data_IF_232975888808
#
_entry.id   IF_232975888808
#
_cell.length_a   1.000
_cell.length_b   1.000
_cell.length_c   1.000
_cell.angle_alpha   90.00
_cell.angle_beta   90.00
_cell.angle_gamma   90.00
#
_symmetry.space_group_name_H-M   'P 1'
#
loop_
_entity.id
_entity.type
_entity.pdbx_description
1 polymer ?
#
# COMPACT_ATOMS: atom_id res chain seq x y z
N UNK A 1 18.14 -29.70 7.21
CA UNK A 1 17.19 -29.73 8.64
C UNK A 1 17.78 -28.76 9.95
N UNK A 2 17.01 -28.05 10.08
CA UNK A 2 17.53 -26.63 11.65
C UNK A 2 17.43 -27.34 12.27
N UNK A 3 18.14 -27.88 13.51
CA UNK A 3 17.64 -28.40 14.70
C UNK A 3 16.42 -27.72 15.66
N UNK A 4 15.46 -28.83 16.29
CA UNK A 4 14.39 -27.78 16.94
C UNK A 4 14.90 -26.91 17.68
N UNK A 5 14.55 -25.81 18.29
CA UNK A 5 14.26 -24.53 18.76
C UNK A 5 14.42 -25.21 20.35
N UNK A 6 15.96 -25.00 20.48
CA UNK A 6 15.90 -25.37 22.44
C UNK A 6 15.27 -23.86 22.48
N UNK A 7 14.38 -23.68 23.64
CA UNK A 7 14.55 -22.50 24.66
C UNK A 7 15.70 -22.42 25.36
N UNK A 8 16.76 -21.98 25.52
CA UNK A 8 17.55 -21.60 26.31
C UNK A 8 17.06 -21.34 27.81
N UNK A 9 17.57 -22.28 28.44
CA UNK A 9 16.56 -22.52 30.02
C UNK A 9 17.44 -21.31 31.24
N UNK A 10 17.69 -20.07 30.79
CA UNK A 10 18.29 -19.17 31.30
C UNK A 10 17.57 -18.50 32.59
N UNK A 11 16.62 -19.06 32.63
CA UNK A 11 15.49 -18.13 33.28
C UNK A 11 14.56 -19.43 34.79
N UNK A 12 15.43 -20.56 34.73
CA UNK A 12 15.02 -21.70 35.14
C UNK A 12 15.45 -21.77 37.02
N UNK A 13 15.01 -21.60 37.61
CA UNK A 13 15.17 -21.48 38.80
C UNK A 13 15.88 -22.72 40.05
N UNK A 14 16.31 -23.73 39.13
CA UNK A 14 16.92 -24.64 39.86
C UNK A 14 18.48 -25.25 38.64
N UNK A 15 19.43 -25.39 38.73
CA UNK A 15 20.23 -26.35 37.94
C UNK A 15 19.68 -27.90 37.59
N UNK A 16 19.93 -28.87 36.30
CA UNK A 16 19.43 -30.03 36.50
C UNK A 16 20.17 -31.14 37.64
N UNK A 17 21.71 -30.13 38.52
CA UNK A 17 21.88 -31.48 39.48
C UNK A 17 20.96 -30.50 40.78
N UNK A 18 20.68 -29.60 40.85
CA UNK A 18 20.06 -29.30 41.82
C UNK A 18 18.97 -29.53 42.06
N UNK A 19 17.53 -30.12 40.59
CA UNK A 19 16.52 -30.31 40.44
C UNK A 19 16.64 -31.97 41.01
N UNK A 20 17.60 -32.90 40.76
CA UNK A 20 17.50 -34.44 41.00
C UNK A 20 17.79 -33.99 42.57
N UNK A 21 18.82 -33.51 43.07
CA UNK A 21 19.63 -33.38 44.68
C UNK A 21 17.60 -33.06 45.52
N UNK A 22 17.22 -32.06 44.87
CA UNK A 22 16.01 -31.59 45.88
C UNK A 22 14.59 -32.98 45.37
N UNK A 23 14.54 -33.28 44.90
CA UNK A 23 13.87 -34.90 44.65
C UNK A 23 14.43 -35.89 45.46
N UNK A 24 15.22 -35.97 45.47
CA UNK A 24 16.09 -37.52 46.75
C UNK A 24 15.61 -36.82 47.88
N UNK A 25 15.76 -35.82 48.38
CA UNK A 25 15.80 -35.10 49.69
C UNK A 25 14.65 -34.55 50.25
N UNK A 26 13.86 -34.66 49.17
CA UNK A 26 12.25 -34.34 49.37
C UNK A 26 11.79 -35.47 49.72
N UNK A 27 12.16 -37.19 49.07
CA UNK A 27 11.80 -38.29 49.56
C UNK A 27 11.85 -38.59 51.08
N UNK A 28 13.14 -37.87 51.62
CA UNK A 28 13.70 -38.09 53.03
C UNK A 28 12.30 -37.26 53.95
N UNK A 29 12.52 -36.09 53.37
CA UNK A 29 11.89 -34.90 54.47
C UNK A 29 10.34 -34.59 54.32
N UNK A 30 9.51 -34.76 52.89
CA UNK A 30 8.17 -34.90 52.60
C UNK A 30 7.62 -33.24 53.20
N UNK A 31 8.80 -32.06 53.60
CA UNK A 31 8.32 -30.87 53.81
C UNK A 31 9.10 -29.39 52.97
N UNK A 32 8.42 -29.13 52.47
CA UNK A 32 9.20 -28.16 51.52
C UNK A 32 9.90 -26.66 52.12
N UNK A 33 9.11 -26.05 53.23
CA UNK A 33 9.91 -25.56 53.68
C UNK A 33 11.72 -25.87 54.44
N UNK A 34 11.22 -27.28 54.91
CA UNK A 34 12.84 -28.21 55.86
C UNK A 34 13.62 -28.14 53.90
N UNK A 35 13.03 -28.74 53.28
CA UNK A 35 13.96 -28.97 52.39
C UNK A 35 14.67 -27.68 51.69
N UNK A 36 13.64 -26.44 51.22
CA UNK A 36 14.80 -25.32 51.13
C UNK A 36 15.66 -24.68 52.30
N UNK A 37 15.71 -24.78 53.56
CA UNK A 37 16.56 -25.18 54.42
C UNK A 37 17.69 -25.48 53.90
N UNK A 38 17.52 -27.28 53.96
CA UNK A 38 18.70 -28.02 53.55
C UNK A 38 19.02 -27.59 52.18
N UNK A 39 18.32 -27.13 51.01
CA UNK A 39 19.02 -26.52 49.86
C UNK A 39 20.04 -25.54 49.94
N UNK A 40 19.70 -24.61 50.77
CA UNK A 40 20.65 -23.67 51.46
C UNK A 40 21.76 -23.98 52.04
N UNK A 41 21.89 -24.77 52.92
CA UNK A 41 22.74 -25.37 53.75
C UNK A 41 23.53 -25.82 52.80
N UNK A 42 22.80 -27.10 51.77
CA UNK A 42 24.15 -28.11 50.67
C UNK A 42 24.59 -27.53 50.09
N UNK A 43 23.89 -26.48 48.84
CA UNK A 43 24.50 -25.68 48.20
C UNK A 43 25.41 -24.10 48.38
N UNK A 44 25.60 -24.26 50.25
CA UNK A 44 25.84 -22.80 50.81
C UNK A 44 25.60 -21.68 49.78
N UNK A 45 24.24 -21.38 49.21
CA UNK A 45 23.66 -20.42 49.08
C UNK A 45 23.54 -19.54 49.51
N UNK A 46 23.52 -18.11 49.71
CA UNK A 46 23.29 -16.83 49.92
C UNK A 46 21.53 -16.75 50.49
N UNK A 47 20.72 -16.69 51.61
CA UNK A 47 19.57 -16.23 51.95
C UNK A 47 19.00 -15.68 50.62
N UNK A 48 19.34 -14.51 50.22
CA UNK A 48 18.96 -13.63 49.09
C UNK A 48 18.90 -14.05 47.48
N UNK A 49 19.72 -15.30 47.59
CA UNK A 49 19.80 -16.10 46.28
C UNK A 49 19.07 -17.28 45.98
N UNK A 50 18.31 -18.16 47.57
CA UNK A 50 17.64 -19.18 47.36
C UNK A 50 16.32 -18.66 46.68
N UNK A 51 15.66 -20.04 46.17
CA UNK A 51 14.67 -19.41 45.31
C UNK A 51 13.60 -19.76 46.21
N UNK A 52 12.48 -18.72 45.13
CA UNK A 52 11.11 -18.92 46.60
C UNK A 52 10.58 -20.30 47.26
N UNK A 53 10.16 -20.26 47.79
CA UNK A 53 8.77 -21.03 48.35
C UNK A 53 8.43 -21.80 47.40
N UNK A 54 7.46 -20.87 46.09
CA UNK A 54 6.51 -21.75 44.90
C UNK A 54 7.27 -22.48 44.10
N UNK A 55 9.07 -22.38 43.89
CA UNK A 55 9.53 -22.80 43.00
C UNK A 55 9.44 -24.15 43.71
N UNK A 56 10.16 -24.45 44.63
CA UNK A 56 10.24 -26.37 45.17
C UNK A 56 9.09 -26.27 45.25
N UNK A 57 8.26 -26.06 45.56
CA UNK A 57 6.79 -26.59 45.84
C UNK A 57 6.34 -27.21 44.17
N UNK A 58 6.24 -26.21 42.98
CA UNK A 58 6.17 -26.35 41.51
C UNK A 58 6.48 -27.71 41.28
N UNK A 59 7.97 -27.73 41.52
CA UNK A 59 9.10 -28.41 41.27
C UNK A 59 8.63 -30.19 41.57
N UNK A 60 8.46 -30.35 42.71
CA UNK A 60 7.93 -31.32 43.43
C UNK A 60 6.38 -31.84 43.33
N UNK A 61 5.57 -30.60 43.24
CA UNK A 61 4.13 -30.88 42.51
C UNK A 61 4.27 -31.73 40.88
N UNK A 62 5.07 -31.17 39.88
CA UNK A 62 5.25 -31.27 38.60
C UNK A 62 5.94 -33.07 39.05
N UNK A 63 7.18 -33.30 39.58
CA UNK A 63 7.70 -34.73 39.80
C UNK A 63 6.70 -35.75 40.15
N UNK A 64 6.10 -35.87 41.28
CA UNK A 64 4.86 -36.33 41.91
C UNK A 64 3.84 -36.51 40.23
N UNK A 65 3.17 -35.23 39.38
CA UNK A 65 2.66 -35.87 38.45
C UNK A 65 3.01 -36.20 37.30
N UNK A 66 4.09 -36.06 37.01
CA UNK A 66 4.92 -36.74 36.14
C UNK A 66 5.60 -38.38 36.31
N UNK A 67 5.03 -38.71 37.25
CA UNK A 67 5.15 -40.27 37.92
C UNK A 67 6.52 -40.24 38.52
N UNK A 68 7.37 -39.63 38.63
CA UNK A 68 8.72 -39.37 38.70
C UNK A 68 9.77 -39.40 37.95
N UNK A 69 9.15 -38.45 36.67
CA UNK A 69 10.21 -37.87 35.70
C UNK A 69 10.73 -36.46 36.25
N UNK A 70 11.38 -36.33 36.15
CA UNK A 70 12.18 -34.76 36.77
C UNK A 70 11.73 -33.66 34.90
N UNK A 71 11.86 -34.43 33.33
CA UNK A 71 11.53 -33.96 32.38
C UNK A 71 10.75 -34.77 31.88
N UNK A 72 9.52 -34.53 31.91
CA UNK A 72 8.69 -35.53 31.29
C UNK A 72 8.98 -35.13 29.37
N UNK A 73 9.07 -35.39 28.45
CA UNK A 73 9.07 -35.54 27.08
C UNK A 73 8.34 -34.64 26.85
N UNK A 74 8.85 -33.12 25.97
CA UNK A 74 8.02 -32.20 25.92
C UNK A 74 6.87 -32.74 24.90
N UNK A 75 5.60 -31.77 24.69
CA UNK A 75 4.72 -32.22 24.36
C UNK A 75 5.19 -32.02 22.54
N UNK A 76 5.47 -33.30 22.40
CA UNK A 76 5.27 -33.18 20.57
C UNK A 76 4.55 -32.25 20.05
N UNK A 77 5.11 -30.86 19.12
CA UNK A 77 4.45 -29.69 18.84
C UNK A 77 3.19 -30.57 18.05
N UNK A 78 2.60 -29.98 17.65
CA UNK A 78 1.19 -29.95 16.55
C UNK A 78 1.63 -30.62 15.05
N UNK A 79 1.17 -32.19 15.03
CA UNK A 79 2.07 -32.92 13.76
C UNK A 79 2.28 -32.26 12.53
N UNK A 80 3.46 -32.73 11.83
CA UNK A 80 3.56 -31.68 10.95
C UNK A 80 2.37 -32.06 9.35
N UNK A 81 1.95 -31.22 8.75
CA UNK A 81 0.81 -31.24 7.98
C UNK A 81 1.33 -32.49 6.89
N UNK A 82 0.60 -33.49 6.07
CA UNK A 82 0.93 -34.11 5.32
C UNK A 82 0.89 -33.57 4.63
N UNK A 83 2.13 -34.31 3.10
CA UNK A 83 2.20 -33.85 1.67
C UNK A 83 1.22 -33.51 1.03
N UNK A 84 0.27 -34.68 1.07
CA UNK A 84 -1.15 -34.84 0.40
C UNK A 84 -1.60 -33.58 0.69
N UNK A 85 -2.20 -33.17 1.86
CA UNK A 85 -2.91 -31.98 2.57
C UNK A 85 -2.23 -30.81 1.18
N UNK A 86 -1.03 -30.43 1.67
CA UNK A 86 0.07 -29.81 0.91
C UNK A 86 -0.21 -29.64 -0.87
N UNK A 87 -0.16 -30.74 -1.14
CA UNK A 87 -0.52 -30.86 -2.79
C UNK A 87 -1.78 -30.25 -3.15
N UNK A 88 -2.91 -31.18 -2.11
CA UNK A 88 -4.23 -30.90 -2.28
C UNK A 88 -4.47 -29.04 -2.24
N UNK A 89 -4.50 -28.40 -1.50
CA UNK A 89 -4.41 -26.96 -0.93
C UNK A 89 -3.40 -26.16 -2.33
N UNK A 90 -2.05 -26.47 -2.78
CA UNK A 90 -1.26 -25.80 -3.68
C UNK A 90 -1.79 -26.40 -5.09
N UNK A 91 -2.86 -27.50 -5.31
CA UNK A 91 -3.41 -27.64 -6.46
C UNK A 91 -4.71 -26.83 -6.64
N UNK A 92 -5.57 -26.46 -5.70
CA UNK A 92 -6.65 -25.90 -5.59
C UNK A 92 -6.59 -24.78 -5.80
N UNK A 93 -5.29 -24.25 -5.52
CA UNK A 93 -5.23 -22.71 -5.49
C UNK A 93 -4.10 -22.15 -6.97
N UNK A 94 -3.20 -23.21 -7.80
CA UNK A 94 -3.25 -23.08 -8.66
C UNK A 94 -4.36 -22.73 -9.78
N UNK A 95 -5.47 -23.92 -9.47
CA UNK A 95 -6.42 -23.74 -10.21
C UNK A 95 -7.29 -22.32 -10.97
N UNK A 96 -7.11 -21.81 -9.79
CA UNK A 96 -8.00 -20.46 -9.72
C UNK A 96 -6.95 -19.15 -9.84
N UNK A 97 -5.06 -19.43 -9.68
CA UNK A 97 -4.53 -18.94 -10.71
C UNK A 97 -4.70 -18.85 -11.83
N UNK A 98 -4.60 -19.75 -12.53
CA UNK A 98 -4.22 -20.36 -14.62
C UNK A 98 -6.08 -19.30 -14.94
N UNK A 99 -7.01 -19.35 -13.88
CA UNK A 99 -8.40 -18.72 -14.46
C UNK A 99 -8.01 -17.65 -14.37
N UNK A 100 -7.11 -16.88 -13.67
CA UNK A 100 -7.36 -15.03 -13.14
C UNK A 100 -8.52 -15.29 -12.51
N UNK A 101 -8.96 -15.97 -11.45
CA UNK A 101 -9.62 -15.49 -10.58
C UNK A 101 -9.15 -15.45 -8.78
N UNK A 102 -10.03 -14.77 -8.16
CA UNK A 102 -9.30 -15.03 -7.13
C UNK A 102 -10.33 -15.65 -6.08
N UNK A 103 -9.64 -16.20 -4.85
CA UNK A 103 -10.31 -17.23 -3.45
C UNK A 103 -9.68 -17.24 -2.36
N UNK A 104 -10.61 -16.88 -1.53
CA UNK A 104 -10.81 -16.93 -0.13
C UNK A 104 -10.29 -18.32 0.52
N UNK A 105 -9.21 -17.67 1.42
CA UNK A 105 -8.78 -19.22 2.41
C UNK A 105 -10.06 -19.74 3.53
N UNK A 106 -11.24 -19.33 2.99
CA UNK A 106 -12.31 -19.79 4.05
C UNK A 106 -13.27 -20.59 2.38
N UNK A 107 -13.35 -20.37 1.07
CA UNK A 107 -13.77 -20.98 0.45
C UNK A 107 -12.55 -22.32 -0.07
N UNK A 108 -11.33 -22.06 -0.31
CA UNK A 108 -10.25 -23.21 0.14
C UNK A 108 -11.01 -24.72 0.90
N UNK A 109 -10.90 -23.71 2.10
CA UNK A 109 -11.36 -24.85 3.85
C UNK A 109 -12.40 -25.44 3.33
N UNK A 110 -13.87 -24.32 2.57
CA UNK A 110 -15.09 -25.08 2.93
C UNK A 110 -14.73 -26.54 1.32
N UNK A 111 -14.16 -26.11 0.33
CA UNK A 111 -14.08 -26.76 -0.71
C UNK A 111 -13.02 -28.36 -0.58
N UNK A 112 -12.38 -28.04 -0.10
CA UNK A 112 -11.40 -28.99 0.90
C UNK A 112 -11.63 -29.84 1.87
N UNK A 113 -13.16 -29.54 2.44
CA UNK A 113 -13.29 -30.20 3.64
C UNK A 113 -11.55 -29.82 4.24
N UNK A 114 -11.50 -28.86 4.91
CA UNK A 114 -10.78 -28.59 5.67
C UNK A 114 -10.93 -27.72 6.73
N UNK A 115 -10.44 -27.71 7.73
CA UNK A 115 -10.15 -26.65 8.77
C UNK A 115 -9.45 -25.33 8.14
N UNK A 116 -10.44 -24.12 8.22
CA UNK A 116 -9.56 -23.00 7.85
C UNK A 116 -7.84 -22.61 8.30
N UNK A 117 -8.06 -22.88 9.51
CA UNK A 117 -6.27 -22.95 9.86
C UNK A 117 -5.14 -23.80 9.47
N UNK A 118 -5.63 -24.78 8.74
CA UNK A 118 -5.21 -25.97 8.15
C UNK A 118 -4.51 -25.18 6.79
N UNK A 119 -5.60 -24.69 6.20
CA UNK A 119 -5.25 -24.25 5.22
C UNK A 119 -4.77 -22.53 5.26
N UNK A 120 -5.14 -21.75 6.11
CA UNK A 120 -3.86 -20.92 6.44
C UNK A 120 -2.09 -21.29 6.84
N UNK A 121 -1.95 -22.08 7.31
CA UNK A 121 -0.72 -23.04 7.45
C UNK A 121 -0.05 -23.12 6.46
N UNK A 122 -0.54 -24.48 5.66
CA UNK A 122 -0.42 -24.60 4.24
C UNK A 122 0.29 -23.22 3.51
N UNK A 123 -0.95 -22.27 2.89
CA UNK A 123 -0.21 -21.36 2.51
C UNK A 123 0.76 -20.27 2.64
N UNK A 124 0.52 -20.01 4.13
CA UNK A 124 1.26 -19.25 4.77
C UNK A 124 2.17 -19.54 5.27
N UNK A 125 2.37 -20.93 5.61
CA UNK A 125 3.79 -21.01 6.33
C UNK A 125 4.42 -22.37 5.73
N UNK A 126 3.66 -22.96 4.82
CA UNK A 126 4.03 -23.72 4.30
C UNK A 126 4.89 -23.61 2.88
N UNK A 127 3.75 -22.94 1.97
CA UNK A 127 3.81 -22.44 0.38
C UNK A 127 4.65 -20.86 0.60
N UNK A 128 4.35 -20.59 1.74
CA UNK A 128 4.55 -19.00 1.48
C UNK A 128 4.19 -18.20 0.74
N UNK A 129 3.15 -17.96 0.38
CA UNK A 129 1.96 -17.43 -0.43
C UNK A 129 1.46 -16.32 0.59
N UNK A 130 1.53 -15.49 -0.05
CA UNK A 130 0.90 -14.07 0.16
C UNK A 130 -0.38 -13.31 -0.20
N UNK A 131 -1.39 -12.51 0.00
CA UNK A 131 -2.50 -12.29 -1.11
C UNK A 131 -1.73 -10.99 -1.21
N UNK A 132 -2.06 -11.14 -2.77
CA UNK A 132 -1.55 -9.96 -3.53
C UNK A 132 -2.67 -9.47 -3.97
N UNK A 133 -2.74 -7.82 -4.25
CA UNK A 133 -3.79 -7.04 -4.73
C UNK A 133 -3.63 -7.28 -6.67
N UNK A 134 -4.72 -7.23 -7.22
CA UNK A 134 -4.32 -7.13 -8.93
C UNK A 134 -4.30 -5.94 -8.58
N UNK A 135 -3.12 -5.56 -9.52
CA UNK A 135 -3.28 -4.04 -10.27
C UNK A 135 -4.16 -4.03 -10.92
N UNK A 136 -4.82 -2.61 -10.88
CA UNK A 136 -5.95 -2.25 -11.99
C UNK A 136 -5.07 -1.78 -12.92
N UNK A 137 -5.50 -2.15 -14.30
CA UNK A 137 -4.24 -1.60 -14.87
C UNK A 137 -5.87 -0.82 -16.43
N UNK A 138 -5.36 0.21 -17.58
CA UNK A 138 -6.13 0.31 -18.03
C UNK A 138 -5.95 -0.37 -19.18
N UNK A 139 -7.15 -1.20 -19.61
CA UNK A 139 -6.86 -1.90 -21.41
C UNK A 139 -6.03 -0.91 -22.71
N UNK A 140 -5.17 -1.21 -22.68
CA UNK A 140 -4.56 0.00 -23.85
C UNK A 140 -4.41 -1.62 -24.82
N UNK A 141 -4.52 -0.79 -26.27
CA UNK A 141 -4.68 -1.33 -27.66
C UNK A 141 -3.47 -1.03 -28.43
N UNK A 142 -2.41 -1.91 -29.41
CA UNK A 142 -1.36 -1.54 -29.47
C UNK A 142 -1.21 -0.25 -30.46
N UNK A 143 -2.20 0.45 -30.90
CA UNK A 143 -2.21 1.42 -31.29
C UNK A 143 -2.16 2.81 -29.74
N UNK A 144 -2.97 2.84 -28.81
CA UNK A 144 -2.36 3.50 -27.43
C UNK A 144 -0.47 3.25 -27.15
N UNK A 145 -0.37 2.14 -27.41
CA UNK A 145 0.92 2.08 -26.64
C UNK A 145 1.95 2.06 -27.99
N UNK A 146 1.50 2.55 -28.98
CA UNK A 146 2.51 2.84 -29.80
C UNK A 146 2.88 4.44 -30.01
N UNK A 147 1.27 5.05 -29.73
CA UNK A 147 0.95 6.40 -29.38
C UNK A 147 1.97 7.14 -27.80
N UNK A 148 2.04 6.13 -27.21
CA UNK A 148 2.47 6.78 -25.79
C UNK A 148 3.55 6.80 -25.90
N UNK A 149 4.84 5.58 -26.52
CA UNK A 149 6.26 5.13 -27.12
C UNK A 149 6.29 6.86 -27.63
N UNK A 150 5.77 7.24 -28.88
CA UNK A 150 6.50 8.31 -29.60
C UNK A 150 6.24 9.44 -28.96
N UNK A 151 4.91 9.86 -27.84
CA UNK A 151 4.85 10.50 -26.99
C UNK A 151 6.30 10.75 -26.25
N UNK A 152 6.45 9.25 -25.61
CA UNK A 152 7.95 9.50 -24.41
C UNK A 152 9.25 9.64 -25.14
N UNK A 153 9.51 9.14 -26.99
CA UNK A 153 10.43 9.64 -27.69
C UNK A 153 10.57 11.13 -27.23
N UNK A 154 9.90 11.91 -27.83
CA UNK A 154 9.33 13.40 -28.31
C UNK A 154 10.01 13.69 -27.07
N UNK A 155 9.42 13.55 -25.48
CA UNK A 155 9.39 13.85 -24.51
C UNK A 155 11.01 13.90 -24.13
N UNK A 156 11.32 13.23 -24.91
CA UNK A 156 13.22 12.53 -23.99
C UNK A 156 14.28 13.00 -24.83
N UNK A 157 13.89 13.71 -26.11
CA UNK A 157 14.18 14.83 -27.40
C UNK A 157 14.62 15.99 -26.65
N UNK A 158 13.68 15.89 -25.62
CA UNK A 158 13.27 17.61 -25.13
C UNK A 158 14.56 17.68 -24.10
N UNK A 159 15.07 19.54 -24.00
CA UNK A 159 15.79 19.76 -23.07
C UNK A 159 15.78 19.55 -21.62
N UNK A 160 16.77 19.16 -20.68
CA UNK A 160 16.83 18.96 -19.29
C UNK A 160 15.83 19.92 -18.90
N UNK A 161 14.91 19.96 -17.80
CA UNK A 161 14.00 20.93 -17.70
C UNK A 161 12.71 21.57 -18.38
N UNK A 162 12.81 21.11 -19.22
CA UNK A 162 12.12 21.07 -20.40
C UNK A 162 10.23 21.20 -19.20
N UNK A 163 9.78 20.00 -18.60
CA UNK A 163 9.14 19.48 -17.64
C UNK A 163 8.53 21.24 -17.05
N UNK A 164 9.45 22.02 -16.62
CA UNK A 164 9.56 22.83 -15.64
C UNK A 164 8.49 24.04 -16.60
N UNK A 165 8.40 23.85 -18.12
CA UNK A 165 7.96 24.93 -18.66
C UNK A 165 6.87 24.48 -19.23
N UNK A 166 6.12 23.97 -18.65
CA UNK A 166 5.10 23.13 -19.15
C UNK A 166 3.72 23.05 -17.88
N UNK A 167 2.68 23.83 -18.62
CA UNK A 167 1.46 23.80 -17.62
C UNK A 167 0.91 22.44 -17.91
N UNK A 168 1.18 21.44 -16.65
CA UNK A 168 0.46 20.34 -17.02
C UNK A 168 -0.89 20.24 -16.23
N UNK A 169 -1.87 20.06 -17.11
CA UNK A 169 -3.15 20.29 -16.41
C UNK A 169 -3.89 18.66 -16.79
N UNK A 170 -5.04 18.52 -15.38
CA UNK A 170 -6.06 17.28 -15.57
C UNK A 170 -7.16 17.65 -15.06
N UNK A 171 -8.03 17.16 -14.76
CA UNK A 171 -9.24 17.00 -14.34
C UNK A 171 -9.88 15.97 -13.04
N UNK A 172 -10.55 16.16 -12.18
CA UNK A 172 -11.02 15.17 -11.15
C UNK A 172 -11.93 15.38 -10.51
N UNK A 173 -13.01 14.47 -10.34
CA UNK A 173 -14.32 14.46 -9.61
C UNK A 173 -13.74 14.28 -7.98
N UNK A 174 -14.11 15.07 -7.09
CA UNK A 174 -14.12 14.70 -5.82
C UNK A 174 -15.39 14.59 -5.09
N UNK A 175 -15.69 13.11 -4.27
CA UNK A 175 -16.88 12.71 -4.04
C UNK A 175 -16.91 12.95 -2.68
N UNK A 176 -18.06 13.31 -1.58
CA UNK A 176 -17.84 14.12 -0.78
C UNK A 176 -18.18 12.37 0.08
N UNK A 177 -17.01 12.09 1.02
CA UNK A 177 -17.20 10.94 1.58
C UNK A 177 -17.87 11.24 2.69
N UNK A 178 -19.43 10.64 3.06
CA UNK A 178 -20.08 10.50 3.83
C UNK A 178 -20.09 9.69 5.10
N UNK A 179 -18.75 8.41 5.38
CA UNK A 179 -18.80 7.03 6.23
C UNK A 179 -17.29 6.28 5.86
N UNK A 180 -17.36 6.41 7.22
CA UNK A 180 -16.16 5.25 7.26
C UNK A 180 -16.23 3.71 6.68
N UNK A 181 -15.29 3.04 5.96
CA UNK A 181 -15.62 1.71 5.21
C UNK A 181 -16.20 0.71 6.71
N UNK A 182 -15.59 0.71 7.71
CA UNK A 182 -15.28 -0.31 8.81
C UNK A 182 -15.67 0.69 10.36
N UNK A 183 -16.23 -0.51 11.37
CA UNK A 183 -16.51 0.26 12.99
C UNK A 183 -15.88 -1.04 13.62
N UNK A 184 -15.34 -0.61 14.61
CA UNK A 184 -14.72 -1.81 15.50
C UNK A 184 -16.02 -1.59 16.27
N UNK A 185 -16.74 -2.58 16.69
CA UNK A 185 -17.78 -2.49 18.25
C UNK A 185 -17.57 -3.87 18.73
N UNK A 186 -18.38 -3.95 19.89
CA UNK A 186 -18.39 -5.70 20.29
C UNK A 186 -19.38 -6.46 19.91
N UNK A 187 -20.03 -5.93 19.06
CA UNK A 187 -21.03 -6.48 18.79
C UNK A 187 -21.45 -5.74 17.22
N UNK A 188 -22.41 -6.24 16.41
CA UNK A 188 -23.30 -5.36 15.15
C UNK A 188 -23.56 -4.30 15.72
N UNK A 189 -23.01 -2.77 15.24
CA UNK A 189 -23.68 -1.75 15.63
C UNK A 189 -24.87 -1.21 14.82
N UNK A 190 -25.36 -2.27 14.25
CA UNK A 190 -26.43 -1.22 12.91
C UNK A 190 -26.53 -0.53 12.65
N UNK A 191 -25.10 0.38 12.24
CA UNK A 191 -25.16 1.64 11.87
C UNK A 191 -25.82 1.44 10.37
N UNK A 192 -26.47 1.65 10.17
CA UNK A 192 -26.91 2.15 8.52
C UNK A 192 -26.53 3.23 8.16
N UNK A 193 -25.43 3.23 7.25
CA UNK A 193 -24.95 3.92 6.07
C UNK A 193 -26.00 4.41 5.04
N UNK A 194 -25.92 5.38 5.17
CA UNK A 194 -26.80 5.87 3.27
C UNK A 194 -26.04 5.49 2.31
N UNK A 195 -26.52 4.67 1.56
CA UNK A 195 -25.68 3.60 0.21
C UNK A 195 -25.74 5.14 -0.11
N UNK A 196 -24.32 5.36 -1.14
CA UNK A 196 -24.32 6.28 -2.20
C UNK A 196 -25.56 6.46 -2.81
N UNK A 197 -25.71 7.70 -2.65
CA UNK A 197 -27.44 7.88 -3.30
C UNK A 197 -26.95 8.09 -4.86
N UNK A 198 -27.43 7.49 -6.03
CA UNK A 198 -27.53 8.27 -7.17
C UNK A 198 -27.07 9.30 -7.05
N UNK A 199 -26.00 10.26 -7.42
CA UNK A 199 -26.19 11.88 -6.96
C UNK A 199 -25.27 12.48 -5.84
N UNK A 200 -24.55 11.33 -4.98
CA UNK A 200 -23.68 11.94 -3.97
C UNK A 200 -22.95 13.07 -4.36
N UNK A 201 -23.08 14.01 -3.19
CA UNK A 201 -22.55 15.60 -3.68
C UNK A 201 -21.43 15.57 -3.86
N UNK A 202 -20.71 15.97 -5.40
CA UNK A 202 -19.67 15.68 -5.80
C UNK A 202 -19.51 17.10 -6.88
N UNK A 203 -18.23 17.56 -6.69
CA UNK A 203 -17.24 18.83 -7.41
C UNK A 203 -16.44 18.39 -8.23
N UNK A 204 -16.18 18.72 -9.76
CA UNK A 204 -15.23 18.77 -9.94
C UNK A 204 -14.02 20.34 -10.44
N UNK A 205 -12.79 19.41 -10.01
CA UNK A 205 -11.62 20.34 -10.17
C UNK A 205 -11.13 20.37 -11.57
N UNK A 206 -10.37 21.19 -11.83
CA UNK A 206 -9.39 20.96 -12.88
C UNK A 206 -7.94 21.80 -11.76
N UNK A 207 -6.90 20.95 -12.46
CA UNK A 207 -5.49 21.60 -11.95
C UNK A 207 -4.77 21.97 -12.50
N UNK A 208 -3.78 22.70 -12.38
CA UNK A 208 -2.53 22.89 -13.23
C UNK A 208 -1.41 23.12 -12.41
N UNK A 209 -0.27 21.85 -12.86
CA UNK A 209 1.21 22.40 -11.97
C UNK A 209 1.77 23.29 -13.08
N UNK A 210 2.16 23.62 -12.78
CA UNK A 210 3.17 25.04 -13.56
C UNK A 210 4.59 25.48 -12.34
N UNK A 211 5.40 25.65 -12.54
CA UNK A 211 6.66 26.46 -12.13
C UNK A 211 6.93 25.95 -10.55
N UNK A 212 6.62 25.44 -10.32
CA UNK A 212 6.78 24.65 -8.68
C UNK A 212 5.36 25.40 -8.02
N UNK A 213 4.49 25.21 -8.35
CA UNK A 213 2.63 26.04 -7.83
C UNK A 213 1.82 24.67 -8.48
N UNK A 214 0.67 24.75 -7.62
CA UNK A 214 -0.10 23.90 -8.50
C UNK A 214 -1.42 24.92 -8.03
N UNK A 215 -2.18 25.44 -9.35
CA UNK A 215 -3.13 26.13 -9.42
C UNK A 215 -4.66 25.27 -9.74
N UNK A 216 -5.38 25.42 -8.96
CA UNK A 216 -6.77 24.82 -8.74
C UNK A 216 -7.93 25.76 -9.15
N UNK A 217 -8.73 25.40 -9.94
CA UNK A 217 -10.18 25.91 -10.12
C UNK A 217 -11.01 24.55 -10.13
N UNK A 218 -12.37 25.37 -9.39
CA UNK A 218 -13.50 24.29 -9.18
C UNK A 218 -14.86 24.49 -9.93
N UNK A 219 -14.95 23.71 -10.70
CA UNK A 219 -16.58 23.87 -11.75
C UNK A 219 -17.50 23.99 -10.76
N UNK A 220 -18.66 24.99 -11.10
CA UNK A 220 -19.80 24.43 -10.16
C UNK A 220 -20.37 23.68 -10.02
N UNK A 221 -20.94 23.07 -8.90
CA UNK A 221 -21.19 21.57 -8.57
C UNK A 221 -22.96 21.90 -9.35
N UNK A 222 -23.21 20.26 -9.88
CA UNK A 222 -24.25 19.91 -10.34
C UNK A 222 -24.25 20.76 -12.00
N UNK A 223 -23.05 21.14 -12.78
CA UNK A 223 -23.02 21.81 -14.32
C UNK A 223 -21.85 20.78 -14.55
N UNK A 224 -22.55 20.46 -15.38
CA UNK A 224 -21.69 19.72 -16.81
C UNK A 224 -20.61 20.95 -17.58
N UNK A 225 -19.26 20.20 -17.09
CA UNK A 225 -18.24 21.39 -17.81
C UNK A 225 -18.27 21.12 -19.53
N UNK A 226 -19.26 22.34 -20.29
CA UNK A 226 -18.60 21.96 -21.26
C UNK A 226 -17.42 22.92 -21.97
N UNK A 227 -17.21 22.78 -23.30
CA UNK A 227 -15.75 23.51 -24.10
C UNK A 227 -16.15 25.07 -23.74
N UNK A 228 -17.63 26.03 -23.95
CA UNK A 228 -17.36 27.39 -23.58
C UNK A 228 -16.92 27.41 -21.91
N UNK A 229 -17.58 26.66 -21.53
CA UNK A 229 -17.03 26.67 -19.94
C UNK A 229 -15.90 26.75 -19.37
N UNK A 230 -15.09 25.06 -19.87
CA UNK A 230 -13.85 25.04 -19.86
C UNK A 230 -12.96 25.75 -20.55
N UNK A 231 -12.99 26.87 -22.01
CA UNK A 231 -12.20 27.88 -22.47
C UNK A 231 -12.62 28.83 -21.66
N UNK A 232 -13.71 29.63 -20.95
CA UNK A 232 -13.71 30.66 -20.08
C UNK A 232 -12.78 30.16 -18.74
N UNK A 233 -12.56 28.99 -18.16
CA UNK A 233 -11.70 28.79 -17.62
C UNK A 233 -10.20 29.02 -17.73
N UNK A 234 -10.31 28.61 -18.52
CA UNK A 234 -8.75 28.27 -19.38
C UNK A 234 -8.15 30.06 -19.84
N UNK A 235 -8.86 31.24 -20.11
CA UNK A 235 -8.67 32.35 -20.33
C UNK A 235 -8.52 32.97 -18.91
N UNK A 236 -9.14 32.64 -17.88
CA UNK A 236 -9.07 33.11 -16.76
C UNK A 236 -7.92 32.89 -15.68
N UNK A 237 -7.44 31.64 -15.87
CA UNK A 237 -6.63 30.43 -14.66
C UNK A 237 -5.22 30.63 -15.06
N UNK A 238 -5.40 30.62 -16.30
CA UNK A 238 -4.05 30.63 -17.40
C UNK A 238 -3.49 32.36 -17.57
N UNK A 239 -3.99 33.41 -17.44
CA UNK A 239 -3.86 34.62 -17.15
C UNK A 239 -2.44 35.02 -16.88
N UNK A 240 -1.92 34.22 -15.66
CA UNK A 240 -0.81 34.65 -14.92
C UNK A 240 0.50 34.58 -15.50
N UNK A 241 -0.10 33.19 -16.47
CA UNK A 241 1.30 32.48 -17.08
C UNK A 241 1.38 32.41 -18.91
N UNK A 242 0.01 33.63 -19.10
CA UNK A 242 0.38 33.76 -20.36
C UNK A 242 1.41 35.31 -20.44
N UNK A 243 2.28 35.33 -21.53
CA UNK A 243 3.30 36.49 -21.89
C UNK A 243 4.73 36.37 -21.19
N UNK A 244 4.62 34.95 -20.62
CA UNK A 244 6.21 34.33 -20.50
C UNK A 244 6.32 33.20 -21.55
N UNK A 245 7.51 33.83 -21.93
CA UNK A 245 8.24 33.18 -23.38
C UNK A 245 8.50 31.63 -23.08
N UNK A 246 8.54 31.00 -24.10
CA UNK A 246 8.24 29.71 -23.84
C UNK A 246 7.53 28.73 -23.10
N UNK A 247 6.56 28.97 -22.21
CA UNK A 247 5.48 28.23 -21.90
C UNK A 247 4.97 27.04 -22.63
N UNK A 248 4.29 25.53 -22.40
CA UNK A 248 3.82 24.90 -22.93
C UNK A 248 2.81 24.94 -22.04
N UNK A 249 1.59 24.18 -22.65
CA UNK A 249 0.48 23.46 -22.44
C UNK A 249 0.06 22.42 -22.80
N UNK A 250 -0.10 21.39 -21.53
CA UNK A 250 -0.66 20.12 -21.95
C UNK A 250 -2.11 19.93 -21.61
N UNK A 251 -2.96 19.30 -22.31
CA UNK A 251 -4.44 18.51 -21.83
C UNK A 251 -4.44 17.30 -22.52
N UNK A 252 -5.40 16.99 -21.72
CA UNK A 252 -6.02 15.43 -22.23
C UNK A 252 -6.86 15.62 -23.62
N UNK A 253 -7.50 14.47 -24.10
CA UNK A 253 -7.86 14.75 -24.86
C UNK A 253 -9.65 13.88 -25.08
N UNK A 254 -10.23 15.18 -24.05
CA UNK A 254 -11.57 14.93 -23.29
C UNK A 254 -12.40 15.74 -24.31
N UNK A 255 -13.59 15.55 -25.22
CA UNK A 255 -14.68 16.49 -26.26
C UNK A 255 -14.82 17.85 -25.68
N UNK A 256 -14.42 18.11 -24.25
CA UNK A 256 -15.01 19.54 -23.64
C UNK A 256 -13.90 20.50 -23.95
N UNK A 257 -12.39 19.94 -24.38
CA UNK A 257 -10.86 20.27 -24.28
C UNK A 257 -11.06 21.14 -26.15
N UNK A 258 -12.25 20.57 -26.51
CA UNK A 258 -11.94 20.43 -28.21
C UNK A 258 -12.35 21.97 -28.79
N UNK A 259 -13.37 23.46 -28.47
CA UNK A 259 -13.37 24.45 -28.52
C UNK A 259 -12.18 25.50 -27.71
N UNK A 260 -11.47 24.86 -26.47
CA UNK A 260 -10.47 25.80 -26.32
C UNK A 260 -9.06 25.18 -27.21
N UNK A 261 -9.03 24.56 -28.21
CA UNK A 261 -7.69 24.43 -28.89
C UNK A 261 -7.39 25.66 -29.71
N UNK A 262 -8.15 26.23 -30.38
CA UNK A 262 -7.87 27.48 -31.78
C UNK A 262 -7.10 28.42 -30.63
N UNK A 263 -7.97 28.74 -29.36
CA UNK A 263 -7.36 29.59 -28.30
C UNK A 263 -6.00 29.52 -27.87
N UNK A 264 -5.75 28.25 -27.04
CA UNK A 264 -4.89 27.51 -26.72
C UNK A 264 -3.57 27.89 -27.91
N UNK A 265 -3.49 27.41 -28.93
CA UNK A 265 -2.86 27.40 -30.27
C UNK A 265 -2.11 29.00 -30.09
N UNK A 266 -3.36 29.99 -30.21
CA UNK A 266 -2.75 30.90 -30.61
C UNK A 266 -2.39 31.73 -28.70
N UNK A 267 -2.75 31.32 -27.49
CA UNK A 267 -1.76 31.98 -26.45
C UNK A 267 -0.49 31.79 -26.26
N UNK A 268 -0.68 29.85 -26.82
CA UNK A 268 1.05 29.45 -26.62
C UNK A 268 1.96 29.47 -27.86
N UNK A 269 1.50 29.96 -28.33
CA UNK A 269 1.91 30.16 -30.04
C UNK A 269 2.26 28.74 -30.96
N UNK A 270 1.45 27.56 -30.51
CA UNK A 270 1.62 26.14 -31.34
C UNK A 270 2.32 25.24 -30.10
N UNK A 271 3.04 26.05 -29.20
CA UNK A 271 3.30 25.44 -27.83
C UNK A 271 2.51 24.53 -27.04
N UNK A 272 1.43 24.03 -27.48
CA UNK A 272 0.18 22.52 -27.01
C UNK A 272 0.81 21.26 -27.48
N UNK A 273 0.29 20.47 -26.27
CA UNK A 273 0.54 19.14 -26.08
C UNK A 273 -0.82 18.47 -25.60
N UNK A 274 -1.68 18.28 -27.13
CA UNK A 274 -2.71 17.76 -27.07
C UNK A 274 -3.37 16.76 -27.90
N UNK A 275 -4.78 16.34 -27.72
CA UNK A 275 -4.75 14.98 -28.66
C UNK A 275 -4.75 15.59 -30.52
N UNK A 276 -4.73 16.59 -30.72
CA UNK A 276 -5.11 17.12 -32.37
C UNK A 276 -3.86 18.01 -32.69
N UNK A 277 -2.99 18.20 -31.88
CA UNK A 277 -1.57 18.93 -32.18
C UNK A 277 -0.80 18.27 -32.87
N UNK A 278 0.39 19.13 -32.68
CA UNK A 278 1.50 18.28 -33.10
C UNK A 278 2.10 17.56 -32.44
N UNK A 279 2.15 17.15 -31.42
CA UNK A 279 2.51 16.73 -30.70
C UNK A 279 1.39 16.22 -30.07
N UNK A 280 0.76 15.04 -30.10
CA UNK A 280 -0.58 14.80 -29.74
C UNK A 280 0.13 13.76 -28.12
N UNK A 281 -0.93 14.36 -26.80
CA UNK A 281 -0.99 13.47 -25.86
C UNK A 281 -1.54 12.45 -26.03
N UNK A 282 -1.00 11.00 -25.63
CA UNK A 282 -1.32 10.02 -25.32
C UNK A 282 -2.49 9.62 -24.57
N UNK A 283 -3.28 8.81 -25.56
CA UNK A 283 -4.45 8.24 -24.80
C UNK A 283 -4.54 7.36 -23.65
N UNK A 284 -5.04 7.58 -22.41
CA UNK A 284 -5.46 6.13 -21.43
C UNK A 284 -3.94 6.08 -20.62
N UNK A 285 -3.32 7.67 -20.57
CA UNK A 285 -2.09 7.38 -19.70
C UNK A 285 -2.17 8.19 -18.50
N UNK A 286 -2.62 8.03 -17.40
CA UNK A 286 -2.74 8.59 -16.45
C UNK A 286 -1.49 8.44 -15.17
N UNK A 287 -0.67 7.44 -16.19
CA UNK A 287 0.78 7.13 -15.43
C UNK A 287 2.01 8.22 -16.04
N UNK A 288 1.81 9.08 -16.89
CA UNK A 288 2.06 9.48 -17.56
C UNK A 288 1.81 11.15 -17.22
N UNK A 289 0.77 11.26 -16.00
CA UNK A 289 0.24 13.00 -15.65
C UNK A 289 1.14 12.98 -14.17
N UNK A 290 1.49 14.22 -14.13
CA UNK A 290 1.69 14.51 -12.48
C UNK A 290 0.62 15.14 -11.74
N UNK A 291 -0.18 15.51 -11.94
CA UNK A 291 -1.27 14.92 -11.54
C UNK A 291 -2.46 14.02 -11.04
N UNK A 292 -2.36 12.49 -12.25
CA UNK A 292 -2.72 11.62 -11.75
C UNK A 292 -2.01 10.76 -11.12
N UNK A 293 -0.32 10.85 -11.15
CA UNK A 293 0.52 9.91 -10.29
C UNK A 293 1.38 10.19 -8.67
N UNK A 294 0.65 11.84 -8.71
CA UNK A 294 0.94 11.88 -7.59
C UNK A 294 -0.18 13.28 -6.87
N UNK A 295 -0.04 14.09 -7.86
CA UNK A 295 -0.81 15.62 -6.98
C UNK A 295 -2.50 14.60 -6.65
N UNK A 296 -3.47 14.22 -7.17
CA UNK A 296 -4.67 13.84 -7.13
C UNK A 296 -4.55 12.66 -5.97
N UNK A 297 -3.35 11.68 -5.55
CA UNK A 297 -3.40 11.01 -4.61
C UNK A 297 -2.70 11.54 -3.35
N UNK A 298 -2.31 12.84 -2.97
CA UNK A 298 -2.02 13.25 -2.12
C UNK A 298 -3.10 14.29 -1.50
N UNK A 299 -3.65 15.06 -2.21
CA UNK A 299 -4.65 15.40 -2.41
C UNK A 299 -5.95 14.72 -1.84
N UNK A 300 -6.62 13.59 -2.00
CA UNK A 300 -7.14 12.61 -1.21
C UNK A 300 -7.03 12.01 -0.28
N UNK A 301 -5.77 11.57 0.09
CA UNK A 301 -5.17 11.56 1.29
C UNK A 301 -5.71 12.89 2.56
N UNK A 302 -5.25 13.80 2.20
CA UNK A 302 -6.15 15.02 3.14
C UNK A 302 -7.34 14.99 3.38
N UNK A 303 -8.17 15.12 2.20
CA UNK A 303 -9.18 15.01 2.09
C UNK A 303 -9.66 13.75 3.35
N UNK A 304 -9.34 12.58 3.17
CA UNK A 304 -9.56 11.72 4.07
C UNK A 304 -9.25 11.79 5.41
N UNK A 305 -7.99 12.49 5.83
CA UNK A 305 -7.72 12.76 6.88
C UNK A 305 -8.69 13.79 7.88
N UNK A 306 -8.91 14.66 6.82
CA UNK A 306 -9.36 16.15 7.21
C UNK A 306 -11.25 15.40 7.44
N UNK A 307 -11.99 14.76 6.62
CA UNK A 307 -13.23 14.42 6.62
C UNK A 307 -13.93 15.24 6.18
N UNK A 308 -14.04 16.10 5.60
CA UNK A 308 -14.99 17.34 5.46
C UNK A 308 -16.27 16.78 5.45
N UNK A 309 -17.27 17.55 6.07
CA UNK A 309 -18.77 17.45 5.40
C UNK A 309 -19.38 18.01 4.67
N UNK A 310 -19.09 18.97 4.41
CA UNK A 310 -19.57 19.68 3.25
C UNK A 310 -18.57 19.90 1.95
N UNK A 311 -18.98 20.36 0.70
CA UNK A 311 -18.29 20.53 -0.28
C UNK A 311 -17.69 21.95 -0.65
N UNK A 312 -17.82 22.85 0.18
CA UNK A 312 -17.32 24.02 0.86
C UNK A 312 -16.03 23.50 1.50
N UNK A 313 -15.77 22.84 2.65
CA UNK A 313 -14.95 21.91 3.60
C UNK A 313 -13.86 21.34 2.53
N UNK A 314 -14.47 20.67 1.55
CA UNK A 314 -13.69 19.56 0.86
C UNK A 314 -12.70 20.63 0.02
N UNK A 315 -13.42 21.86 -0.84
CA UNK A 315 -12.75 22.41 -1.43
C UNK A 315 -11.35 23.11 -0.73
N UNK A 316 -12.14 24.13 0.31
CA UNK A 316 -11.15 24.79 1.43
C UNK A 316 -9.40 23.58 1.63
N UNK A 317 -10.08 22.51 2.22
CA UNK A 317 -9.15 21.58 2.23
C UNK A 317 -8.26 21.16 1.55
N UNK A 318 -8.33 20.88 -0.03
CA UNK A 318 -7.71 20.70 -1.23
C UNK A 318 -6.63 22.08 -1.51
N UNK A 319 -7.61 23.08 -1.36
CA UNK A 319 -6.86 24.43 -1.79
C UNK A 319 -5.42 24.73 -1.12
N UNK A 320 -6.00 24.64 0.30
CA UNK A 320 -4.90 24.65 1.62
C UNK A 320 -3.60 24.03 1.46
N UNK A 321 -4.45 23.04 1.27
CA UNK A 321 -3.39 21.41 0.88
C UNK A 321 -2.46 21.55 -0.38
N UNK A 322 -2.76 22.36 -1.17
CA UNK A 322 -1.97 22.86 -2.91
C UNK A 322 -1.40 23.72 -2.61
N UNK A 323 -1.34 24.90 -1.78
CA UNK A 323 -1.09 26.48 -1.24
C UNK A 323 0.40 26.07 -0.09
N UNK A 324 0.14 24.63 0.67
CA UNK A 324 1.08 24.35 1.45
C UNK A 324 2.43 23.66 1.01
N UNK A 325 2.17 23.13 -0.42
CA UNK A 325 3.31 22.14 -0.86
C UNK A 325 4.23 23.10 -0.80
N UNK A 326 5.62 22.33 -0.95
CA UNK A 326 6.53 22.79 -1.06
C UNK A 326 7.10 22.94 -2.10
N UNK A 327 7.61 23.99 -2.99
CA UNK A 327 7.68 24.71 -4.71
C UNK A 327 9.01 23.27 -5.36
N UNK A 328 9.79 22.45 -4.14
CA UNK A 328 10.59 21.94 -4.75
C UNK A 328 10.31 20.71 -5.23
N UNK A 329 8.94 20.57 -4.25
CA UNK A 329 8.56 19.04 -4.55
C UNK A 329 7.36 19.00 -5.70
N UNK A 330 6.48 20.13 -5.91
CA UNK A 330 6.26 20.35 -6.68
C UNK A 330 6.69 20.34 -8.29
N UNK A 331 8.10 20.84 -8.43
CA UNK A 331 8.73 20.77 -9.56
C UNK A 331 9.52 19.28 -9.95
N UNK A 332 9.86 18.54 -8.12
CA UNK A 332 10.25 17.15 -8.97
C UNK A 332 9.29 16.28 -9.18
N UNK A 333 7.75 16.79 -8.93
CA UNK A 333 7.19 15.55 -9.39
C UNK A 333 6.62 15.58 -10.90
N UNK A 334 6.72 16.97 -11.24
CA UNK A 334 6.27 17.22 -13.41
C UNK A 334 8.20 16.59 -13.92
N UNK A 335 9.32 16.94 -13.14
CA UNK A 335 10.42 16.23 -13.77
C UNK A 335 10.40 14.86 -13.38
N UNK A 336 9.76 13.79 -12.84
CA UNK A 336 9.79 12.50 -12.48
C UNK A 336 9.30 12.33 -13.37
N UNK A 337 8.54 12.87 -14.67
CA UNK A 337 7.75 12.39 -15.84
C UNK A 337 8.94 12.03 -17.12
N UNK A 338 10.02 12.59 -16.83
CA UNK A 338 10.91 12.01 -17.71
C UNK A 338 11.28 10.50 -17.19
N UNK A 339 11.95 10.56 -16.10
CA UNK A 339 11.82 8.59 -15.39
C UNK A 339 10.64 7.72 -15.99
N UNK A 340 9.32 8.70 -15.83
CA UNK A 340 8.50 7.71 -16.53
C UNK A 340 8.15 7.54 -17.69
N UNK A 341 8.91 8.26 -18.61
CA UNK A 341 8.74 8.28 -20.05
C UNK A 341 9.88 7.28 -20.90
N UNK A 342 10.87 7.50 -19.71
CA UNK A 342 12.18 6.54 -19.61
C UNK A 342 11.57 4.65 -19.46
N UNK A 343 10.95 4.57 -18.70
CA UNK A 343 10.11 3.23 -18.35
C UNK A 343 8.73 3.17 -19.09
N UNK A 344 8.00 3.34 -19.23
CA UNK A 344 7.30 3.92 -20.75
C UNK A 344 7.36 2.93 -21.69
N UNK A 345 8.56 3.67 -22.50
CA UNK A 345 9.62 3.52 -23.63
C UNK A 345 9.95 1.95 -23.54
N UNK A 346 10.60 1.93 -22.52
CA UNK A 346 11.55 0.53 -21.94
C UNK A 346 10.68 -0.45 -21.60
N UNK A 347 9.11 -0.35 -21.43
CA UNK A 347 7.96 -1.55 -21.88
C UNK A 347 7.14 -2.00 -22.82
N UNK A 348 7.65 -1.26 -24.02
CA UNK A 348 6.85 -0.54 -25.53
C UNK A 348 5.70 -0.20 -25.78
N UNK A 349 5.45 0.88 -24.71
CA UNK A 349 4.13 1.82 -24.01
C UNK A 349 3.47 0.60 -23.30
N UNK A 350 3.51 0.11 -22.76
CA UNK A 350 2.17 -0.96 -22.10
C UNK A 350 2.78 -0.58 -20.46
N UNK A 351 1.56 -0.57 -19.65
CA UNK A 351 1.76 -0.21 -18.27
C UNK A 351 2.63 -0.34 -17.19
N UNK A 352 3.26 0.32 -16.61
CA UNK A 352 4.42 0.22 -15.81
C UNK A 352 4.40 0.30 -14.15
N UNK A 353 3.66 1.53 -14.27
CA UNK A 353 3.37 1.35 -12.41
C UNK A 353 3.89 0.69 -11.51
N UNK A 354 3.06 -0.27 -11.63
CA UNK A 354 3.75 -1.55 -10.30
C UNK A 354 5.06 -2.24 -10.43
N UNK A 355 5.90 -1.94 -11.42
CA UNK A 355 7.10 -2.28 -11.58
C UNK A 355 8.55 -0.86 -12.05
N UNK A 356 7.73 0.19 -11.50
CA UNK A 356 8.44 1.69 -12.01
C UNK A 356 9.47 1.34 -11.31
N UNK A 357 9.73 0.64 -10.08
CA UNK A 357 10.82 1.09 -8.97
C UNK A 357 12.39 0.26 -9.74
N UNK A 358 11.72 -1.04 -10.34
CA UNK A 358 12.28 -1.89 -10.90
C UNK A 358 12.76 -1.90 -11.88
N UNK A 359 12.35 -1.43 -13.31
CA UNK A 359 12.37 -0.73 -14.26
C UNK A 359 13.39 0.49 -14.07
N UNK A 360 13.41 1.37 -13.42
CA UNK A 360 14.08 2.41 -13.20
C UNK A 360 15.77 1.69 -12.89
N UNK A 361 15.62 1.03 -11.94
CA UNK A 361 16.80 0.40 -11.30
C UNK A 361 17.54 -0.23 -12.50
N UNK A 362 16.85 -1.32 -12.81
CA UNK A 362 17.36 -1.99 -14.17
C UNK A 362 18.15 -0.76 -15.25
N UNK A 363 17.51 0.14 -15.60
CA UNK A 363 17.93 0.95 -16.69
C UNK A 363 19.31 1.95 -16.28
N UNK A 364 19.06 2.22 -14.94
CA UNK A 364 20.01 2.88 -14.20
C UNK A 364 21.28 2.38 -13.76
N UNK A 365 21.30 0.32 -14.15
CA UNK A 365 22.50 -0.50 -13.67
C UNK A 365 22.79 -0.47 -15.09
N UNK A 366 22.72 -0.26 -16.10
CA UNK A 366 23.11 -0.70 -17.26
C UNK A 366 24.03 0.93 -18.38
N UNK A 367 23.86 1.45 -17.21
CA UNK A 367 24.42 2.62 -18.22
C UNK A 367 25.85 3.18 -17.00
N UNK A 368 26.68 2.43 -15.85
CA UNK A 368 27.37 1.73 -15.39
C UNK A 368 28.88 0.90 -16.52
#
# INVERSE_FOLDING_TARGET
MAPPYRRQRSDAPFTEEQETWLILEYGAVKNITVLRRHFQQHFKITSRKVPRYNAFKRLVERFIATQGTLHPPVPVGRPPLSEETVALVKGFVKGYQRRKESVSLATIASELNLHPSTVWRVVRKVLHWYPYKPHKTVPLTDAHKEGRVQFCDWLLSQPVGFCDKVVWSDEKWFVLLQAPNRYWAPCDPEVEVACKEQGGQKVMAWAGVVQGQVIIHWFPSNVSVNGERYLEMLQRVLQPVLGEDDMWFQQDGAPAHMPARAWLEQAFQGRVISRLTPIPWPSKSPDLSCLDYWFWGVAMQEVRKSKPSTLAELKTTVESFAESLDQEEVVKSARHLRQRARACRHVGGATFEARLKRILRDLDGVEE
#
